data_IF_052889092744
#
_entry.id   IF_052889092744
#
_cell.length_a   1.000
_cell.length_b   1.000
_cell.length_c   1.000
_cell.angle_alpha   90.00
_cell.angle_beta   90.00
_cell.angle_gamma   90.00
#
_symmetry.space_group_name_H-M   'P 1'
#
loop_
_entity.id
_entity.type
_entity.pdbx_description
1 polymer ?
#
# COMPACT_ATOMS: atom_id res chain seq x y z
N UNK A 1 -25.00 -39.44 -14.52
CA UNK A 1 -25.01 -38.62 -12.93
C UNK A 1 -23.84 -37.37 -13.09
N UNK A 2 -23.78 -37.44 -14.09
CA UNK A 2 -22.26 -36.13 -14.41
C UNK A 2 -22.64 -34.67 -14.45
N UNK A 3 -23.93 -34.41 -14.79
CA UNK A 3 -24.21 -33.03 -15.16
C UNK A 3 -24.63 -32.38 -14.39
N UNK A 4 -25.25 -32.90 -13.23
CA UNK A 4 -25.97 -32.28 -12.35
C UNK A 4 -24.66 -31.64 -10.89
N UNK A 5 -23.32 -32.57 -11.03
CA UNK A 5 -21.98 -31.34 -10.31
C UNK A 5 -21.84 -30.16 -10.69
N UNK A 6 -21.41 -30.30 -12.08
CA UNK A 6 -21.29 -28.81 -12.97
C UNK A 6 -21.90 -27.48 -12.42
N UNK A 7 -23.32 -27.90 -12.28
CA UNK A 7 -24.28 -26.87 -11.80
C UNK A 7 -23.79 -26.25 -9.76
N UNK A 8 -23.54 -27.33 -9.36
CA UNK A 8 -23.17 -27.08 -7.89
C UNK A 8 -21.98 -25.97 -8.07
N UNK A 9 -20.98 -26.60 -8.66
CA UNK A 9 -19.63 -25.72 -8.22
C UNK A 9 -19.43 -24.24 -9.14
N UNK A 10 -20.64 -24.15 -10.26
CA UNK A 10 -20.34 -22.91 -11.20
C UNK A 10 -21.54 -21.77 -10.09
N UNK A 11 -22.09 -22.04 -8.94
CA UNK A 11 -22.70 -21.51 -8.31
C UNK A 11 -22.35 -20.77 -6.94
N UNK A 12 -20.96 -21.37 -6.70
CA UNK A 12 -20.23 -21.21 -5.27
C UNK A 12 -19.34 -19.80 -5.86
N UNK A 13 -18.88 -19.39 -6.93
CA UNK A 13 -18.24 -18.42 -7.54
C UNK A 13 -18.87 -17.10 -7.80
N UNK A 14 -19.72 -16.97 -7.35
CA UNK A 14 -20.74 -15.77 -7.99
C UNK A 14 -21.78 -14.95 -6.41
N UNK A 15 -20.19 -14.77 -5.72
CA UNK A 15 -21.04 -14.17 -4.27
C UNK A 15 -19.75 -13.62 -3.49
N UNK A 16 -19.08 -12.58 -3.91
CA UNK A 16 -18.47 -11.15 -3.07
C UNK A 16 -18.21 -10.32 -3.99
N UNK A 17 -19.27 -9.62 -4.73
CA UNK A 17 -19.06 -8.40 -5.35
C UNK A 17 -20.83 -7.51 -4.75
N UNK A 18 -19.60 -6.50 -4.02
CA UNK A 18 -20.67 -5.32 -3.82
C UNK A 18 -21.16 -5.21 -2.54
N UNK A 19 -20.63 -4.80 -1.52
CA UNK A 19 -21.81 -4.60 -0.16
C UNK A 19 -21.11 -3.04 -0.38
N UNK A 20 -22.69 -1.80 -0.43
CA UNK A 20 -21.83 -0.34 -0.51
C UNK A 20 -20.95 0.23 0.55
N UNK A 21 -20.27 0.74 0.15
CA UNK A 21 -19.57 1.90 0.89
C UNK A 21 -21.09 3.56 1.03
N UNK A 22 -21.30 3.28 2.10
CA UNK A 22 -21.97 4.23 2.51
C UNK A 22 -20.85 5.86 3.48
N UNK A 23 -20.68 6.29 2.96
CA UNK A 23 -19.91 7.62 3.65
C UNK A 23 -20.86 8.07 4.71
N UNK A 24 -20.29 7.78 5.82
CA UNK A 24 -20.55 8.63 6.87
C UNK A 24 -20.27 10.40 7.12
N UNK A 25 -21.19 11.13 6.32
CA UNK A 25 -21.61 11.98 6.65
C UNK A 25 -22.45 12.95 8.04
N UNK A 26 -21.65 13.07 8.53
CA UNK A 26 -22.39 13.57 10.04
C UNK A 26 -22.16 14.96 10.07
N UNK A 27 -22.97 16.04 9.41
CA UNK A 27 -23.17 17.59 10.06
C UNK A 27 -24.23 17.29 10.67
N UNK A 28 -23.47 18.27 12.39
CA UNK A 28 -24.74 18.29 13.04
C UNK A 28 -24.91 19.87 12.95
N UNK A 29 -26.07 20.08 12.12
CA UNK A 29 -26.69 21.33 12.61
C UNK A 29 -27.96 21.08 13.02
N UNK A 30 -27.96 21.64 14.49
CA UNK A 30 -28.69 22.75 14.94
C UNK A 30 -29.25 22.00 16.21
N UNK A 31 -28.51 22.46 17.42
CA UNK A 31 -29.16 23.59 18.14
C UNK A 31 -30.19 23.98 19.29
N UNK A 32 -29.83 23.86 20.39
CA UNK A 32 -30.78 24.42 21.29
C UNK A 32 -29.49 24.94 22.67
N UNK A 33 -29.46 25.96 22.57
CA UNK A 33 -29.66 27.34 23.61
C UNK A 33 -29.48 27.09 25.24
N UNK A 34 -27.98 27.74 25.52
CA UNK A 34 -28.75 28.57 26.95
C UNK A 34 -27.35 29.31 27.48
N UNK A 35 -26.93 30.47 27.29
CA UNK A 35 -26.44 31.39 27.88
C UNK A 35 -24.64 31.42 28.11
N UNK A 36 -24.60 32.58 27.35
CA UNK A 36 -23.28 33.46 27.90
C UNK A 36 -23.62 33.44 29.67
N UNK A 37 -22.23 32.84 29.77
CA UNK A 37 -21.64 33.13 31.28
C UNK A 37 -20.23 33.20 31.13
N UNK A 38 -19.53 34.29 31.85
CA UNK A 38 -18.40 35.25 31.84
C UNK A 38 -17.57 33.50 32.43
N UNK A 39 -15.98 33.95 31.31
CA UNK A 39 -14.66 33.14 31.86
C UNK A 39 -13.97 33.46 32.92
N UNK A 40 -15.10 33.37 34.08
CA UNK A 40 -14.33 33.11 35.28
C UNK A 40 -13.67 32.11 35.32
N UNK A 41 -12.21 32.64 34.88
CA UNK A 41 -10.87 31.45 35.87
C UNK A 41 -10.65 30.35 37.05
N UNK A 42 -11.59 28.75 36.29
CA UNK A 42 -11.05 28.25 37.54
C UNK A 42 -9.98 27.43 37.31
N UNK A 43 -9.12 27.97 38.27
CA UNK A 43 -7.49 27.24 38.48
C UNK A 43 -7.99 26.19 38.85
N UNK A 44 -7.64 25.29 38.15
CA UNK A 44 -8.15 23.56 38.66
C UNK A 44 -7.72 22.47 37.87
N UNK A 45 -6.83 22.26 37.08
CA UNK A 45 -6.21 20.86 37.01
C UNK A 45 -4.59 21.17 36.10
N UNK A 46 -3.78 21.36 37.30
CA UNK A 46 -2.42 21.58 36.98
C UNK A 46 -1.95 20.08 36.33
N UNK A 47 -1.83 20.08 34.52
CA UNK A 47 -1.05 19.36 33.95
C UNK A 47 0.06 19.39 34.78
N UNK A 48 0.57 18.58 36.08
CA UNK A 48 1.89 18.58 35.76
C UNK A 48 2.85 18.52 34.57
N UNK A 49 3.56 19.60 34.14
CA UNK A 49 4.70 19.42 33.29
C UNK A 49 5.83 19.03 33.85
N UNK A 50 5.55 17.50 34.01
CA UNK A 50 6.87 16.09 34.03
C UNK A 50 7.64 16.55 33.11
N UNK A 51 8.67 17.53 33.54
CA UNK A 51 9.81 17.84 33.46
C UNK A 51 10.29 16.48 33.00
N UNK A 52 9.99 15.83 32.31
CA UNK A 52 10.98 14.62 31.54
C UNK A 52 12.03 14.65 30.71
N UNK A 53 13.47 15.15 31.38
CA UNK A 53 14.97 15.21 31.19
C UNK A 53 15.00 13.38 29.68
N UNK A 54 14.68 14.12 28.71
CA UNK A 54 14.91 13.17 27.70
C UNK A 54 16.22 12.57 27.26
N UNK A 55 16.99 11.77 28.23
CA UNK A 55 18.12 10.97 28.09
C UNK A 55 18.07 9.94 27.08
N UNK A 56 17.67 10.11 25.82
CA UNK A 56 17.88 8.59 24.69
C UNK A 56 18.63 7.75 24.97
N UNK A 57 19.63 7.79 25.78
CA UNK A 57 20.87 6.76 26.09
C UNK A 57 20.52 5.79 27.54
N UNK A 58 19.29 6.46 27.88
CA UNK A 58 18.84 5.77 29.23
C UNK A 58 17.18 5.39 29.40
N UNK A 59 16.92 5.58 28.15
CA UNK A 59 15.32 4.32 27.78
C UNK A 59 15.57 3.04 28.18
N UNK A 60 14.45 2.91 29.06
CA UNK A 60 13.89 1.53 29.38
C UNK A 60 12.79 1.07 29.12
N UNK A 61 12.43 -0.32 29.59
CA UNK A 61 11.09 -0.79 28.82
C UNK A 61 9.63 -0.39 29.93
N UNK A 62 9.97 0.35 30.91
CA UNK A 62 8.34 0.39 31.95
C UNK A 62 7.59 1.68 31.39
N UNK A 63 6.31 1.23 31.79
CA UNK A 63 5.47 1.77 31.68
C UNK A 63 4.99 3.09 32.51
N UNK A 64 6.23 4.05 32.55
CA UNK A 64 6.06 5.33 33.23
C UNK A 64 6.48 6.02 32.30
N UNK A 65 5.55 7.56 32.36
CA UNK A 65 5.34 8.89 31.13
C UNK A 65 6.36 9.30 30.73
N UNK A 66 7.52 8.98 31.51
CA UNK A 66 9.39 9.55 30.94
C UNK A 66 10.05 9.08 29.82
N UNK A 67 9.54 7.52 29.98
CA UNK A 67 10.25 6.27 29.12
C UNK A 67 9.43 6.49 27.74
N UNK A 68 7.92 6.89 28.09
CA UNK A 68 7.01 6.44 26.83
C UNK A 68 7.15 8.05 26.11
N UNK A 69 7.71 9.46 26.55
CA UNK A 69 7.71 10.31 25.91
C UNK A 69 9.52 10.20 25.02
N UNK A 70 10.24 9.70 25.77
CA UNK A 70 11.66 9.48 25.44
C UNK A 70 11.53 8.41 23.92
N UNK A 71 10.64 7.28 24.04
CA UNK A 71 10.38 6.32 22.94
C UNK A 71 9.89 7.09 21.76
N UNK A 72 8.91 7.95 22.03
CA UNK A 72 8.18 8.61 21.21
C UNK A 72 8.83 9.76 20.54
N UNK A 73 9.76 10.27 21.44
CA UNK A 73 10.66 11.15 20.72
C UNK A 73 12.06 10.32 20.14
N UNK A 74 12.75 9.38 20.30
CA UNK A 74 13.15 8.31 19.54
C UNK A 74 12.62 7.57 18.46
N UNK A 75 11.32 7.65 18.28
CA UNK A 75 10.75 7.30 17.17
C UNK A 75 10.53 8.17 16.33
N UNK A 76 10.63 9.77 16.59
CA UNK A 76 10.37 10.87 15.77
C UNK A 76 12.12 10.83 15.30
N UNK A 77 12.75 10.61 15.96
CA UNK A 77 13.98 10.74 15.13
C UNK A 77 14.77 9.86 14.29
N UNK A 78 14.11 8.43 14.04
CA UNK A 78 14.34 7.52 13.46
C UNK A 78 14.09 7.63 11.86
N UNK A 79 13.19 8.87 11.14
CA UNK A 79 12.72 8.64 9.87
C UNK A 79 14.04 10.42 9.45
N UNK A 80 14.61 10.97 10.16
CA UNK A 80 15.55 12.15 10.05
C UNK A 80 17.06 11.26 9.60
N UNK A 81 16.86 10.04 10.46
CA UNK A 81 18.42 9.45 10.15
C UNK A 81 18.86 8.88 8.83
N UNK A 82 20.18 9.37 8.23
CA UNK A 82 20.95 9.08 7.14
C UNK A 82 20.98 7.53 7.50
N UNK A 83 21.61 6.62 6.29
CA UNK A 83 21.78 5.26 6.77
C UNK A 83 23.33 5.22 7.17
N UNK A 84 24.47 5.95 7.30
CA UNK A 84 25.44 6.05 8.12
C UNK A 84 24.90 6.12 9.40
N UNK A 85 24.44 7.47 9.74
CA UNK A 85 23.96 7.72 11.26
C UNK A 85 23.43 6.36 11.96
N UNK A 86 22.47 6.17 11.08
CA UNK A 86 21.38 4.80 11.49
C UNK A 86 22.31 3.34 11.60
N UNK A 87 23.56 3.21 10.66
CA UNK A 87 24.85 2.25 11.33
C UNK A 87 25.38 2.69 12.52
N UNK A 88 25.70 3.76 12.48
CA UNK A 88 26.32 3.80 13.40
C UNK A 88 25.49 3.50 14.62
N UNK A 89 24.59 4.30 14.73
CA UNK A 89 23.32 3.92 16.27
C UNK A 89 23.28 2.11 16.47
N UNK A 90 23.13 1.42 14.95
CA UNK A 90 23.00 0.49 14.79
C UNK A 90 24.35 -0.34 16.19
N UNK A 91 25.90 0.01 15.76
CA UNK A 91 26.91 0.01 16.19
C UNK A 91 27.08 -0.13 17.76
N UNK A 92 26.36 0.91 18.58
CA UNK A 92 26.66 1.44 19.53
C UNK A 92 25.61 0.51 20.78
N UNK A 93 24.30 -0.05 20.03
CA UNK A 93 23.45 -0.69 20.53
C UNK A 93 24.51 -1.91 21.08
N UNK A 94 23.81 -2.53 22.24
CA UNK A 94 24.75 -3.62 23.87
C UNK A 94 23.35 -4.76 23.52
N UNK A 95 23.37 -5.65 24.11
CA UNK A 95 22.92 -7.13 24.33
C UNK A 95 21.75 -6.24 25.87
N UNK A 96 20.83 -5.56 25.34
CA UNK A 96 19.74 -5.47 26.47
C UNK A 96 18.42 -5.87 25.46
N UNK A 97 17.47 -5.85 26.78
CA UNK A 97 15.67 -5.71 26.07
C UNK A 97 15.79 -3.87 25.37
N UNK A 98 16.02 -3.08 25.70
CA UNK A 98 15.62 -1.66 25.51
C UNK A 98 16.20 -1.65 24.00
N UNK A 99 17.82 -1.83 24.14
CA UNK A 99 18.63 -1.80 22.80
C UNK A 99 18.27 -2.64 21.55
N UNK A 100 17.57 -4.24 21.22
CA UNK A 100 16.94 -5.14 21.02
C UNK A 100 15.89 -4.51 20.39
N UNK A 101 14.90 -3.95 21.03
CA UNK A 101 13.77 -3.30 20.66
C UNK A 101 14.49 -1.44 19.78
N UNK A 102 15.74 -1.03 19.98
CA UNK A 102 15.84 0.09 19.15
C UNK A 102 16.49 -0.25 17.94
N UNK A 103 17.09 -1.46 17.89
CA UNK A 103 17.69 -2.38 16.69
C UNK A 103 16.88 -2.62 15.76
N UNK A 104 15.09 -3.22 16.40
CA UNK A 104 14.06 -3.51 15.50
C UNK A 104 13.23 -2.29 14.47
N UNK A 105 13.12 -1.07 15.16
CA UNK A 105 13.07 -0.26 14.95
C UNK A 105 13.90 0.69 13.92
N UNK A 106 15.43 0.39 14.17
CA UNK A 106 16.19 0.97 13.38
C UNK A 106 16.10 0.86 12.01
N UNK A 107 15.73 -1.08 12.35
CA UNK A 107 16.25 -2.28 10.96
C UNK A 107 14.16 -2.28 10.21
N UNK A 108 13.17 -1.34 10.33
CA UNK A 108 11.93 -0.54 9.14
C UNK A 108 12.38 0.21 8.90
N UNK A 109 13.58 1.04 8.77
CA UNK A 109 13.81 1.79 7.77
C UNK A 109 13.65 1.61 5.93
N UNK A 110 12.93 2.80 5.61
CA UNK A 110 12.74 2.63 3.97
C UNK A 110 14.00 2.28 3.21
N UNK A 111 15.62 2.79 3.77
CA UNK A 111 16.65 2.55 3.00
C UNK A 111 16.82 0.86 3.21
N UNK A 112 16.33 -0.17 3.68
CA UNK A 112 16.62 -1.42 3.95
C UNK A 112 15.46 -2.90 2.81
N UNK A 113 16.50 -3.83 2.41
CA UNK A 113 15.50 -4.28 1.46
C UNK A 113 14.29 -4.93 1.65
N UNK A 114 13.25 -5.23 0.93
CA UNK A 114 11.44 -5.34 1.40
C UNK A 114 11.84 -6.41 2.77
N UNK A 115 12.18 -7.66 1.68
CA UNK A 115 11.98 -8.87 3.13
C UNK A 115 12.22 -8.33 4.06
N UNK A 116 14.05 -7.56 4.30
CA UNK A 116 14.17 -7.87 6.01
C UNK A 116 13.39 -6.76 6.29
N UNK A 117 12.71 -5.81 6.03
CA UNK A 117 11.73 -4.86 6.47
C UNK A 117 10.45 -5.73 6.78
N UNK A 118 9.82 -6.31 5.93
CA UNK A 118 8.52 -7.39 6.39
C UNK A 118 9.06 -8.02 7.65
N UNK A 119 10.30 -8.93 7.58
CA UNK A 119 10.36 -9.76 9.05
C UNK A 119 10.80 -8.92 9.79
N UNK A 120 11.49 -8.02 9.98
CA UNK A 120 11.28 -7.30 11.28
C UNK A 120 10.05 -6.22 11.63
N UNK A 121 8.92 -5.79 10.95
CA UNK A 121 7.79 -5.91 11.24
C UNK A 121 7.12 -6.56 11.71
N UNK A 122 6.66 -7.99 11.19
CA UNK A 122 6.49 -9.11 11.95
C UNK A 122 7.30 -9.31 13.64
N UNK A 123 8.36 -8.89 13.83
CA UNK A 123 9.27 -9.05 15.08
C UNK A 123 8.45 -8.06 15.82
N UNK A 124 8.29 -6.75 15.12
CA UNK A 124 7.78 -5.73 15.82
C UNK A 124 6.78 -5.43 16.55
N UNK A 125 5.80 -6.13 15.75
CA UNK A 125 4.27 -6.72 16.26
C UNK A 125 4.07 -7.62 17.52
N UNK A 126 5.29 -8.42 17.45
CA UNK A 126 5.00 -9.08 18.38
C UNK A 126 5.75 -8.91 19.60
N UNK A 127 7.02 -8.18 19.60
CA UNK A 127 7.49 -7.29 20.80
C UNK A 127 6.52 -6.46 21.27
N UNK A 128 5.81 -5.88 20.01
CA UNK A 128 4.60 -4.58 20.67
C UNK A 128 3.65 -5.50 21.54
N UNK A 129 3.35 -6.40 21.82
CA UNK A 129 2.20 -7.36 22.70
C UNK A 129 2.74 -7.92 23.55
N UNK A 130 3.81 -7.89 23.99
CA UNK A 130 4.96 -7.85 25.26
C UNK A 130 5.32 -6.94 25.96
N UNK A 131 5.16 -5.36 25.79
CA UNK A 131 5.40 -4.36 26.30
C UNK A 131 4.01 -3.85 26.67
N UNK A 132 4.21 -3.23 28.38
CA UNK A 132 3.32 -2.33 28.85
C UNK A 132 2.55 -1.64 28.06
N UNK A 133 1.14 -1.58 28.36
CA UNK A 133 0.51 -1.17 27.53
C UNK A 133 0.35 0.54 27.19
N UNK A 134 1.38 1.86 27.77
CA UNK A 134 1.39 2.65 26.87
C UNK A 134 2.51 2.50 25.96
N UNK A 135 3.77 1.93 26.20
CA UNK A 135 4.58 1.67 25.78
C UNK A 135 4.32 0.72 24.14
N UNK A 136 3.70 -0.32 24.71
CA UNK A 136 3.09 -1.30 23.59
C UNK A 136 1.88 -0.46 22.67
N UNK A 137 1.01 -0.04 23.04
CA UNK A 137 0.24 0.64 22.10
C UNK A 137 1.37 1.78 20.82
N UNK A 138 1.82 2.32 21.54
CA UNK A 138 2.69 3.43 20.63
C UNK A 138 3.65 2.86 19.77
N UNK A 139 3.99 1.74 20.37
CA UNK A 139 5.12 0.48 19.41
C UNK A 139 4.25 0.08 18.34
N UNK A 140 2.83 -0.48 18.80
CA UNK A 140 2.21 -0.74 17.68
C UNK A 140 1.55 0.08 16.77
N UNK A 141 1.38 1.36 17.15
CA UNK A 141 0.89 2.06 16.35
C UNK A 141 1.71 2.60 15.20
N UNK A 142 3.01 2.81 15.67
CA UNK A 142 4.18 3.24 14.56
C UNK A 142 4.52 1.87 13.35
N UNK A 143 4.41 0.49 14.58
CA UNK A 143 4.12 -0.80 13.56
C UNK A 143 3.30 -0.75 12.29
N UNK A 144 2.03 -0.52 12.94
CA UNK A 144 1.33 -0.27 11.98
C UNK A 144 0.99 0.51 11.10
N UNK A 145 1.80 1.68 11.12
CA UNK A 145 2.00 2.69 9.67
C UNK A 145 2.86 2.44 9.07
N UNK A 146 4.07 1.97 9.53
CA UNK A 146 5.42 0.92 8.55
C UNK A 146 4.24 -0.17 7.99
N UNK A 147 4.04 -1.29 8.26
CA UNK A 147 3.22 -1.85 7.86
C UNK A 147 2.24 -1.28 6.26
N UNK A 148 1.43 -0.65 6.31
CA UNK A 148 0.88 -0.17 5.44
C UNK A 148 1.62 0.78 4.55
N UNK A 149 2.77 1.53 5.02
CA UNK A 149 3.94 1.92 3.84
C UNK A 149 4.39 0.24 3.03
N UNK A 150 5.07 -0.41 3.84
CA UNK A 150 5.08 -1.58 3.35
C UNK A 150 4.04 -2.29 1.94
N UNK A 151 3.02 -2.39 2.55
CA UNK A 151 1.87 -3.05 1.41
C UNK A 151 1.60 -1.85 0.64
N UNK A 152 1.57 -0.25 0.45
CA UNK A 152 1.52 0.35 -1.16
C UNK A 152 2.76 0.06 -1.62
N UNK A 153 4.15 0.05 -1.07
CA UNK A 153 5.09 -0.48 -1.86
C UNK A 153 4.88 -1.91 -2.75
N UNK A 154 4.67 -2.63 -2.37
CA UNK A 154 4.09 -4.02 -2.76
C UNK A 154 3.45 -4.17 -3.43
N UNK A 155 2.13 -3.26 -3.66
CA UNK A 155 1.01 -2.79 -4.31
C UNK A 155 1.29 -1.89 -5.59
N UNK A 156 2.12 -0.73 -5.51
CA UNK A 156 3.04 -0.28 -6.59
C UNK A 156 4.12 -1.06 -7.53
N UNK A 157 4.62 -1.84 -6.69
CA UNK A 157 5.63 -2.52 -7.77
C UNK A 157 4.82 -3.83 -8.39
N UNK A 158 3.48 -4.20 -8.08
CA UNK A 158 2.88 -5.10 -8.65
C UNK A 158 2.01 -4.44 -9.63
N UNK A 159 1.75 -3.17 -9.46
CA UNK A 159 1.18 -2.52 -10.67
C UNK A 159 2.05 -2.14 -12.13
N UNK A 160 3.27 -1.61 -11.35
CA UNK A 160 3.91 -1.50 -12.40
C UNK A 160 4.55 -3.01 -13.12
N UNK A 161 4.42 -3.90 -12.57
CA UNK A 161 5.10 -5.47 -12.87
C UNK A 161 3.59 -5.91 -14.51
N UNK A 162 1.95 -5.57 -13.55
CA UNK A 162 0.88 -5.34 -14.57
C UNK A 162 1.00 -4.42 -15.63
N UNK A 163 1.95 -2.95 -15.41
CA UNK A 163 1.67 -2.42 -16.57
C UNK A 163 2.33 -3.09 -17.63
N UNK A 164 3.47 -3.33 -17.09
CA UNK A 164 4.41 -3.61 -18.17
C UNK A 164 3.91 -5.04 -19.08
N UNK A 165 3.45 -6.04 -18.32
CA UNK A 165 2.82 -7.00 -18.97
C UNK A 165 1.33 -6.48 -19.98
N UNK A 166 0.90 -5.08 -19.69
CA UNK A 166 -0.39 -4.83 -20.49
C UNK A 166 0.52 -4.00 -22.00
N UNK A 167 1.26 -3.43 -21.59
CA UNK A 167 2.07 -2.87 -22.19
C UNK A 167 2.77 -3.83 -23.29
N UNK A 168 3.27 -4.89 -23.43
CA UNK A 168 3.88 -6.01 -24.12
C UNK A 168 2.49 -6.82 -25.01
N UNK A 169 1.35 -7.19 -24.06
CA UNK A 169 -0.02 -7.31 -24.78
C UNK A 169 -0.45 -6.68 -25.61
N UNK A 170 -0.31 -5.18 -25.98
CA UNK A 170 -0.85 -4.27 -26.44
C UNK A 170 -0.07 -4.01 -27.89
N UNK A 171 1.50 -4.05 -27.67
CA UNK A 171 2.29 -4.10 -28.93
C UNK A 171 2.28 -5.42 -29.52
N UNK A 172 1.55 -6.48 -29.10
CA UNK A 172 1.71 -7.76 -29.61
C UNK A 172 -0.15 -7.64 -30.60
N UNK A 173 -0.99 -7.20 -29.92
CA UNK A 173 -2.34 -6.79 -30.74
C UNK A 173 -2.18 -5.85 -31.72
N UNK A 174 -1.31 -4.82 -31.63
CA UNK A 174 -0.82 -3.69 -32.96
C UNK A 174 -0.28 -4.82 -33.96
N UNK A 175 0.60 -5.39 -33.23
CA UNK A 175 1.58 -6.49 -34.39
C UNK A 175 0.44 -7.01 -35.24
N UNK A 176 -0.67 -8.10 -34.09
CA UNK A 176 -1.64 -8.76 -35.39
C UNK A 176 -2.56 -8.00 -35.92
N UNK A 177 -2.87 -6.85 -35.83
CA UNK A 177 -3.48 -5.72 -36.36
C UNK A 177 -2.93 -5.21 -37.61
N UNK A 178 -1.73 -4.85 -37.34
CA UNK A 178 -0.78 -4.64 -38.79
C UNK A 178 -0.86 -6.00 -39.74
N UNK A 179 -0.60 -6.84 -39.33
CA UNK A 179 -0.73 -8.37 -40.05
C UNK A 179 -2.16 -8.40 -40.77
N UNK A 180 -2.84 -8.24 -40.19
CA UNK A 180 -4.13 -8.89 -40.34
C UNK A 180 -4.46 -7.24 -41.77
N UNK A 181 -4.49 -6.32 -41.30
CA UNK A 181 -4.54 -5.02 -42.45
C UNK A 181 -4.00 -5.51 -43.76
N UNK A 182 -2.45 -5.83 -43.82
CA UNK A 182 -2.09 -6.07 -44.85
C UNK A 182 -2.67 -7.32 -45.81
N UNK A 183 -3.41 -8.61 -44.68
CA UNK A 183 -4.20 -9.58 -45.46
C UNK A 183 -5.16 -9.07 -46.11
N UNK A 184 -6.01 -8.26 -45.63
CA UNK A 184 -7.05 -7.39 -46.09
C UNK A 184 -6.47 -6.46 -47.60
N UNK A 185 -5.98 -5.74 -47.15
CA UNK A 185 -5.04 -4.99 -48.43
C UNK A 185 -4.60 -5.94 -49.79
N UNK A 186 -4.28 -7.07 -49.31
CA UNK A 186 -3.83 -7.83 -50.47
C UNK A 186 -5.13 -9.02 -50.89
N UNK A 187 -5.76 -9.01 -49.91
CA UNK A 187 -7.63 -9.62 -50.54
C UNK A 187 -7.95 -8.68 -51.01
N UNK A 188 -7.79 -7.57 -51.19
CA UNK A 188 -8.26 -6.23 -52.09
C UNK A 188 -8.13 -6.02 -53.23
N UNK A 189 -6.59 -6.29 -53.42
CA UNK A 189 -5.91 -6.17 -54.39
C UNK A 189 -5.95 -7.83 -55.46
N UNK A 190 -5.91 -8.45 -55.34
CA UNK A 190 -6.44 -9.64 -55.53
C UNK A 190 -7.92 -9.69 -56.73
N UNK A 191 -9.13 -9.14 -55.62
CA UNK A 191 -10.22 -8.91 -55.67
C UNK A 191 -10.43 -8.04 -57.26
N UNK A 192 -9.67 -6.80 -56.87
CA UNK A 192 -9.34 -5.73 -57.89
C UNK A 192 -9.14 -6.72 -59.14
N UNK A 193 -8.10 -7.12 -59.34
CA UNK A 193 -7.33 -7.59 -59.99
C UNK A 193 -8.56 -9.33 -61.09
N UNK A 194 -9.16 -9.51 -60.14
CA UNK A 194 -9.95 -10.59 -60.93
C UNK A 194 -11.59 -9.47 -61.94
N UNK A 195 -11.87 -9.00 -61.13
CA UNK A 195 -13.09 -7.85 -61.46
C UNK A 195 -12.20 -7.14 -62.94
N UNK A 196 -10.95 -6.95 -62.84
CA UNK A 196 -10.18 -6.95 -64.08
C UNK A 196 -10.42 -7.68 -64.98
N UNK A 197 -9.67 -8.85 -64.93
CA UNK A 197 -10.23 -9.94 -65.91
C UNK A 197 -11.50 -10.47 -66.26
N UNK A 198 -12.24 -10.12 -65.34
CA UNK A 198 -13.84 -10.27 -65.84
C UNK A 198 -14.33 -9.84 -66.72
N UNK A 199 -13.95 -8.39 -66.60
CA UNK A 199 -14.38 -7.09 -67.30
C UNK A 199 -13.97 -7.14 -68.76
N UNK A 200 -12.67 -7.87 -69.46
CA UNK A 200 -12.10 -7.64 -70.21
C UNK A 200 -11.70 -9.47 -70.84
N UNK A 201 -12.73 -10.06 -70.32
CA UNK A 201 -13.35 -11.11 -70.62
C UNK A 201 -14.44 -11.08 -71.57
N UNK A 202 -15.29 -10.55 -70.59
CA UNK A 202 -16.40 -9.82 -71.42
C UNK A 202 -16.57 -8.86 -72.84
N UNK A 203 -15.81 -8.18 -72.70
CA UNK A 203 -15.90 -7.64 -73.99
C UNK A 203 -14.99 -8.42 -75.35
N UNK A 204 -14.63 -9.59 -75.08
CA UNK A 204 -13.89 -10.30 -75.71
C UNK A 204 -15.22 -11.69 -76.77
N UNK A 205 -16.67 -11.36 -76.33
CA UNK A 205 -17.10 -12.50 -76.59
C UNK A 205 -18.69 -11.57 -77.34
N UNK A 206 -18.35 -10.43 -77.11
CA UNK A 206 -19.73 -9.63 -77.60
C UNK A 206 -18.88 -8.98 -79.57
N UNK A 207 -17.88 -9.77 -79.83
CA UNK A 207 -17.40 -9.33 -81.35
C UNK A 207 -17.85 -11.05 -82.20
N UNK A 208 -18.12 -11.75 -82.39
CA UNK A 208 -18.71 -12.48 -83.40
C UNK A 208 -19.88 -12.54 -84.52
#
# INVERSE_FOLDING_TARGET
MRKVWYLFVLGLLCSCQLQDLKPIHQSPTQTDEVSVADPSIAAGSGRTVTNCDSDLSAINLSADLCNTIAWQNYLAEIPTLSEEQRTQRLEMLTISSPDELKRLLLNTAPALPLQQRIDNQILLFDKASTLPNPLGNLIFMYASQNQRLIEQEIKTSQLETQNLQQQKQLKQLQSKLAQTQKKIDALTEIEQQLNDVESNTQEGTESE
#
